data_IF_250089596220
#
_entry.id   IF_250089596220
#
_cell.length_a   1.000
_cell.length_b   1.000
_cell.length_c   1.000
_cell.angle_alpha   90.00
_cell.angle_beta   90.00
_cell.angle_gamma   90.00
#
_symmetry.space_group_name_H-M   'P 1'
#
loop_
_entity.id
_entity.type
_entity.pdbx_description
1 polymer ?
#
# COMPACT_ATOMS: atom_id res chain seq x y z
N UNK A 1 -19.54 2.27 7.72
CA UNK A 1 -18.49 1.88 6.57
C UNK A 1 -18.23 0.84 7.14
N UNK A 2 -18.13 -0.23 6.58
CA UNK A 2 -17.66 -1.60 7.08
C UNK A 2 -15.93 -1.39 6.94
N UNK A 3 -15.43 -2.24 8.03
CA UNK A 3 -13.83 -2.23 7.88
C UNK A 3 -13.58 -3.34 6.27
N UNK A 4 -12.52 -2.67 5.82
CA UNK A 4 -11.47 -3.47 4.82
C UNK A 4 -10.48 -4.25 5.10
N UNK A 5 -10.83 -5.47 5.11
CA UNK A 5 -10.03 -6.07 5.09
C UNK A 5 -8.45 -5.77 4.93
N UNK A 6 -7.35 -6.62 5.47
CA UNK A 6 -5.42 -5.83 4.94
C UNK A 6 -5.36 -6.78 3.29
N UNK A 7 -6.57 -7.95 3.36
CA UNK A 7 -6.17 -8.61 2.24
C UNK A 7 -6.64 -7.59 1.03
N UNK A 8 -7.65 -7.07 1.37
CA UNK A 8 -8.32 -6.36 0.17
C UNK A 8 -7.87 -5.23 -0.13
N UNK A 9 -7.06 -4.78 1.02
CA UNK A 9 -6.21 -3.34 0.52
C UNK A 9 -5.11 -3.39 0.35
N UNK A 10 -4.70 -4.62 0.30
CA UNK A 10 -3.60 -4.82 -0.38
C UNK A 10 -3.96 -5.27 -1.94
N UNK A 11 -4.66 -5.96 -2.42
CA UNK A 11 -5.23 -6.35 -3.80
C UNK A 11 -5.88 -4.88 -4.27
N UNK A 12 -6.21 -4.05 -3.87
CA UNK A 12 -6.40 -2.74 -4.53
C UNK A 12 -5.39 -1.89 -4.72
N UNK A 13 -4.07 -1.87 -3.75
CA UNK A 13 -3.13 -1.26 -4.50
C UNK A 13 -2.17 -2.02 -5.31
N UNK A 14 -2.77 -3.52 -5.04
CA UNK A 14 -1.95 -4.32 -6.47
C UNK A 14 -2.50 -4.03 -7.48
N UNK A 15 -4.11 -3.64 -7.26
CA UNK A 15 -4.65 -3.07 -9.19
C UNK A 15 -4.33 -1.85 -9.45
N UNK A 16 -3.72 -0.82 -8.30
CA UNK A 16 -3.51 0.17 -8.78
C UNK A 16 -2.07 0.81 -9.10
N UNK A 17 -0.91 -0.36 -8.78
CA UNK A 17 0.29 -0.47 -9.39
C UNK A 17 -0.19 -1.18 -10.88
N UNK A 18 -0.70 -1.91 -11.01
CA UNK A 18 -0.95 -2.39 -12.35
C UNK A 18 -0.96 -1.58 -13.20
N UNK A 19 -1.92 -0.90 -12.73
CA UNK A 19 -2.89 0.52 -13.74
C UNK A 19 -1.15 1.47 -13.74
N UNK A 20 -0.88 1.70 -12.81
CA UNK A 20 -0.03 3.09 -13.05
C UNK A 20 1.38 2.49 -13.95
N UNK A 21 1.87 1.26 -14.26
CA UNK A 21 2.98 0.65 -14.86
C UNK A 21 2.54 0.80 -15.95
N UNK A 22 1.08 0.65 -16.67
CA UNK A 22 0.47 0.86 -17.80
C UNK A 22 0.25 2.06 -17.92
N UNK A 23 -0.01 2.91 -17.53
CA UNK A 23 -0.66 4.52 -17.98
C UNK A 23 0.57 5.60 -17.71
N UNK A 24 1.53 5.40 -16.25
CA UNK A 24 2.44 6.42 -16.24
C UNK A 24 3.98 6.50 -17.70
N UNK A 25 3.68 5.36 -18.07
CA UNK A 25 5.01 5.56 -19.08
C UNK A 25 4.42 6.45 -20.73
N UNK A 26 3.31 6.14 -20.88
CA UNK A 26 2.29 6.65 -21.83
C UNK A 26 2.23 8.24 -21.26
N UNK A 27 1.55 8.47 -20.25
CA UNK A 27 1.39 10.13 -19.89
C UNK A 27 3.20 10.61 -19.92
N UNK A 28 4.17 10.30 -19.69
CA UNK A 28 5.32 10.30 -19.73
C UNK A 28 5.92 10.79 -21.32
N UNK A 29 5.54 9.97 -22.13
CA UNK A 29 5.80 9.94 -23.47
C UNK A 29 4.98 11.03 -24.11
N UNK A 30 3.50 10.87 -23.86
CA UNK A 30 2.84 12.53 -24.45
C UNK A 30 3.05 13.56 -23.99
N UNK A 31 4.27 13.94 -22.91
CA UNK A 31 4.78 14.99 -22.12
C UNK A 31 3.30 15.60 -21.46
N UNK A 32 2.58 14.82 -20.67
CA UNK A 32 1.83 15.24 -19.90
C UNK A 32 2.07 14.93 -18.32
N UNK A 33 3.33 14.10 -18.24
CA UNK A 33 3.84 13.73 -16.85
C UNK A 33 4.95 13.81 -16.89
N UNK A 34 5.89 14.28 -16.06
CA UNK A 34 7.39 14.19 -15.89
C UNK A 34 7.61 13.06 -15.32
N UNK A 35 8.55 12.65 -15.93
CA UNK A 35 9.17 11.01 -15.53
C UNK A 35 9.53 11.06 -13.84
N UNK A 36 10.07 12.01 -13.15
CA UNK A 36 10.61 11.90 -11.87
C UNK A 36 8.91 12.52 -10.96
N UNK A 37 8.09 12.66 -11.49
CA UNK A 37 7.02 12.68 -10.63
C UNK A 37 6.05 10.98 -10.93
N UNK A 38 6.37 10.64 -12.17
CA UNK A 38 5.86 8.90 -12.20
C UNK A 38 6.72 7.77 -11.33
N UNK A 39 8.41 8.21 -11.31
CA UNK A 39 8.97 7.26 -10.59
C UNK A 39 8.61 7.25 -9.05
N UNK A 40 8.60 8.87 -8.52
CA UNK A 40 8.54 9.06 -6.93
C UNK A 40 6.92 8.54 -6.79
N UNK A 41 6.01 8.80 -7.69
CA UNK A 41 4.61 7.81 -7.08
C UNK A 41 4.54 6.37 -7.00
N UNK A 42 5.25 5.86 -8.33
CA UNK A 42 5.60 4.70 -7.79
C UNK A 42 6.37 3.79 -6.99
N UNK A 43 7.38 4.49 -6.44
CA UNK A 43 8.18 4.52 -5.45
C UNK A 43 6.90 4.36 -4.43
N UNK A 44 6.76 5.62 -4.07
CA UNK A 44 5.32 5.44 -3.03
C UNK A 44 4.70 4.48 -3.03
N UNK A 45 4.23 4.57 -3.74
CA UNK A 45 2.83 3.30 -3.72
C UNK A 45 3.36 1.65 -4.03
N UNK A 46 4.70 1.27 -3.90
CA UNK A 46 5.29 0.28 -3.65
C UNK A 46 5.95 0.17 -1.94
N UNK A 47 6.32 1.08 -1.79
CA UNK A 47 6.34 1.43 -0.43
C UNK A 47 4.80 1.41 0.86
N UNK A 48 3.91 1.84 0.11
CA UNK A 48 2.89 1.48 0.78
C UNK A 48 2.59 -0.10 0.82
N UNK A 49 2.40 -1.02 -0.63
CA UNK A 49 1.96 -2.15 -0.54
C UNK A 49 3.22 -2.77 0.44
N UNK A 50 3.93 -2.37 0.80
CA UNK A 50 5.28 -3.47 1.39
C UNK A 50 5.01 -3.31 2.99
N UNK A 51 4.23 -1.86 3.13
CA UNK A 51 4.14 -1.64 4.65
C UNK A 51 2.80 -2.48 4.84
N UNK A 52 1.93 -2.77 3.62
CA UNK A 52 0.22 -3.54 3.74
C UNK A 52 0.91 -4.95 4.30
N UNK A 53 2.05 -5.39 3.37
CA UNK A 53 2.51 -7.02 3.25
C UNK A 53 3.03 -7.11 4.65
N UNK A 54 3.86 -6.31 5.26
CA UNK A 54 4.31 -6.07 6.62
C UNK A 54 3.36 -6.36 7.63
N UNK A 55 2.29 -5.37 7.59
CA UNK A 55 1.64 -5.45 8.82
C UNK A 55 0.27 -7.13 8.69
N UNK A 56 0.32 -7.62 7.18
CA UNK A 56 -0.33 -8.95 7.16
C UNK A 56 0.21 -9.79 7.54
N UNK A 57 1.98 -9.88 7.57
CA UNK A 57 2.71 -10.95 8.12
C UNK A 57 2.93 -10.79 9.50
N UNK A 58 3.01 -10.12 10.14
CA UNK A 58 2.80 -9.49 11.40
C UNK A 58 1.84 -9.61 12.37
N UNK A 59 0.38 -10.18 11.51
CA UNK A 59 -0.81 -10.02 11.99
C UNK A 59 -0.91 -10.37 13.56
N UNK A 60 -0.24 -11.45 13.90
CA UNK A 60 -0.40 -11.97 15.35
C UNK A 60 0.13 -11.32 16.37
N UNK A 61 0.89 -10.26 16.12
CA UNK A 61 1.79 -9.45 16.77
C UNK A 61 1.37 -8.01 17.37
N UNK A 62 0.96 -7.80 15.99
CA UNK A 62 -0.39 -6.70 16.34
C UNK A 62 -1.38 -6.19 17.48
N UNK A 63 -2.24 -8.70 16.98
CA UNK A 63 -3.40 -8.85 17.89
C UNK A 63 -2.82 -9.20 19.26
N UNK A 64 -1.68 -9.34 19.45
CA UNK A 64 -1.27 -9.22 20.86
C UNK A 64 -1.26 -8.40 21.57
N UNK A 65 -0.53 -7.00 20.76
CA UNK A 65 0.13 -5.85 21.25
C UNK A 65 -1.45 -5.04 21.87
N UNK A 66 -2.50 -5.38 20.53
CA UNK A 66 -4.03 -4.89 20.92
C UNK A 66 -4.65 -5.12 22.18
N UNK A 67 -4.49 -6.66 22.20
CA UNK A 67 -5.02 -7.24 23.71
C UNK A 67 -3.97 -6.55 24.85
N UNK A 68 -2.89 -6.92 24.69
CA UNK A 68 -1.75 -6.24 25.65
C UNK A 68 -2.29 -4.56 26.31
N UNK A 69 -2.50 -3.73 25.04
CA UNK A 69 -2.76 -2.95 25.42
C UNK A 69 -4.29 -2.18 26.10
N UNK A 70 -4.76 -3.28 25.69
CA UNK A 70 -6.46 -3.44 25.96
C UNK A 70 -7.01 -3.62 27.73
N UNK A 71 -5.75 -4.21 28.01
CA UNK A 71 -5.39 -4.96 29.75
C UNK A 71 -4.63 -3.89 30.14
N UNK A 72 -3.86 -3.30 29.88
CA UNK A 72 -2.79 -1.78 30.38
C UNK A 72 -1.80 -2.43 30.60
N UNK A 73 -1.64 -3.33 30.07
CA UNK A 73 -0.21 -4.38 30.46
C UNK A 73 1.16 -3.84 29.37
N UNK A 74 0.59 -2.92 28.99
CA UNK A 74 1.54 -2.13 27.99
C UNK A 74 1.32 -1.07 27.90
#
# INVERSE_FOLDING_TARGET
MNKISIVGQIAEIDREIAMREKVYPREVQAGRMKKEIAEMAMARIFAARETLVFCQKHRAGFIEYMAAKKAGTV
#
